data_IF_078490860292
#
_entry.id   IF_078490860292
#
_cell.length_a   1.000
_cell.length_b   1.000
_cell.length_c   1.000
_cell.angle_alpha   90.00
_cell.angle_beta   90.00
_cell.angle_gamma   90.00
#
_symmetry.space_group_name_H-M   'P 1'
#
loop_
_entity.id
_entity.type
_entity.pdbx_description
1 polymer ?
#
# COMPACT_ATOMS: atom_id res chain seq x y z
N UNK A 1 43.89 60.75 42.24
CA UNK A 1 44.45 59.93 41.43
C UNK A 1 43.83 58.46 42.26
N UNK A 2 42.64 58.34 41.60
CA UNK A 2 41.89 57.17 41.73
C UNK A 2 41.71 56.00 40.59
N UNK A 3 42.40 54.90 40.94
CA UNK A 3 42.10 54.03 39.95
C UNK A 3 40.47 53.03 39.71
N UNK A 4 40.48 53.32 38.14
CA UNK A 4 39.21 52.91 37.98
C UNK A 4 38.87 51.18 38.02
N UNK A 5 38.14 50.81 38.98
CA UNK A 5 37.76 49.52 38.98
C UNK A 5 37.17 48.99 37.85
N UNK A 6 37.70 47.60 37.19
CA UNK A 6 36.81 47.38 35.54
C UNK A 6 36.24 46.16 36.47
N UNK A 7 34.91 46.49 36.20
CA UNK A 7 33.97 45.32 36.69
C UNK A 7 34.39 44.24 35.25
N UNK A 8 34.25 43.11 35.44
CA UNK A 8 33.85 41.63 34.95
C UNK A 8 32.89 41.20 35.00
N UNK A 9 31.82 41.85 34.05
CA UNK A 9 30.06 40.93 33.97
C UNK A 9 30.86 39.24 33.18
N UNK A 10 30.86 38.52 33.77
CA UNK A 10 30.62 37.35 33.00
C UNK A 10 29.35 36.83 32.57
N UNK A 11 29.17 37.19 31.05
CA UNK A 11 27.74 36.21 31.16
C UNK A 11 27.77 34.97 30.80
N UNK A 12 26.54 34.51 31.52
CA UNK A 12 26.79 32.64 31.06
C UNK A 12 25.61 32.75 30.22
N UNK A 13 26.12 32.51 28.70
CA UNK A 13 25.08 31.69 28.15
C UNK A 13 24.76 30.55 28.17
N UNK A 14 23.36 30.51 28.80
CA UNK A 14 22.90 28.71 29.31
C UNK A 14 22.47 28.13 27.97
N UNK A 15 23.51 27.30 26.61
CA UNK A 15 22.83 26.71 25.72
C UNK A 15 21.77 25.66 26.24
N UNK A 16 20.67 25.95 25.92
CA UNK A 16 19.22 25.07 26.05
C UNK A 16 19.35 24.11 25.18
N UNK A 17 19.73 22.85 25.50
CA UNK A 17 20.26 21.67 24.31
C UNK A 17 18.36 21.47 24.14
N UNK A 18 17.87 21.39 22.99
CA UNK A 18 16.76 21.12 22.57
C UNK A 18 17.13 19.68 22.23
N UNK A 19 17.05 18.65 23.12
CA UNK A 19 16.63 17.05 23.02
C UNK A 19 15.61 17.02 21.78
N UNK A 20 15.38 16.87 20.20
CA UNK A 20 14.55 16.16 19.43
C UNK A 20 14.51 14.90 20.18
N UNK A 21 13.27 14.99 20.81
CA UNK A 21 13.16 13.16 21.60
C UNK A 21 12.89 12.73 19.95
N UNK A 22 13.37 11.72 19.30
CA UNK A 22 13.17 10.36 17.98
C UNK A 22 11.99 9.82 18.42
N UNK A 23 10.86 10.17 18.55
CA UNK A 23 9.81 9.09 18.62
C UNK A 23 9.94 8.17 17.66
N UNK A 24 11.22 7.43 17.78
CA UNK A 24 10.62 5.86 17.13
C UNK A 24 9.61 5.37 17.67
N UNK A 25 8.82 5.40 16.85
CA UNK A 25 7.33 4.17 16.85
C UNK A 25 7.59 3.05 16.37
N UNK A 26 8.04 2.31 16.73
CA UNK A 26 8.48 0.96 17.16
C UNK A 26 7.26 -0.10 16.30
N UNK A 27 7.08 0.53 15.45
CA UNK A 27 6.32 -0.84 14.05
C UNK A 27 6.13 -2.30 14.76
N UNK A 28 4.80 -2.25 15.24
CA UNK A 28 4.76 -3.48 15.84
C UNK A 28 4.72 -4.34 15.12
N UNK A 29 4.32 -5.81 14.94
CA UNK A 29 4.18 -6.65 13.95
C UNK A 29 3.06 -6.50 12.96
N UNK A 30 3.08 -6.52 11.51
CA UNK A 30 2.00 -6.17 11.03
C UNK A 30 0.99 -7.66 11.55
N UNK A 31 -0.21 -7.33 11.85
CA UNK A 31 -1.12 -8.30 11.19
C UNK A 31 -1.73 -8.57 9.83
N UNK A 32 -1.68 -9.21 9.54
CA UNK A 32 -2.07 -9.74 8.20
C UNK A 32 -3.50 -9.37 7.62
N UNK A 33 -3.88 -8.27 6.98
CA UNK A 33 -4.97 -7.29 6.73
C UNK A 33 -5.66 -8.21 5.67
N UNK A 34 -7.18 -7.54 5.63
CA UNK A 34 -7.76 -7.70 4.34
C UNK A 34 -8.39 -6.63 3.87
N UNK A 35 -7.72 -6.03 2.50
CA UNK A 35 -7.76 -4.54 1.73
C UNK A 35 -9.04 -5.53 0.79
N UNK A 36 -10.07 -4.74 1.06
CA UNK A 36 -11.46 -4.77 -0.09
C UNK A 36 -11.07 -3.91 -1.03
N UNK A 37 -11.86 -4.38 -2.29
CA UNK A 37 -11.62 -4.11 -3.82
C UNK A 37 -13.33 -4.28 -4.09
N UNK A 38 -13.87 -2.98 -4.58
CA UNK A 38 -15.28 -3.80 -5.66
C UNK A 38 -15.12 -3.41 -6.86
N UNK A 39 -15.71 -4.00 -7.71
CA UNK A 39 -16.38 -4.41 -8.68
C UNK A 39 -17.37 -3.39 -9.25
N UNK A 40 -17.74 -2.18 -9.43
CA UNK A 40 -18.65 -1.47 -9.60
C UNK A 40 -18.97 -0.58 -11.05
N UNK A 41 -20.25 -0.71 -11.15
CA UNK A 41 -20.62 -0.17 -12.14
C UNK A 41 -20.65 1.64 -11.73
N UNK A 42 -20.18 2.48 -12.76
CA UNK A 42 -20.34 3.94 -12.68
C UNK A 42 -20.70 4.95 -13.17
N UNK A 43 -21.36 5.53 -13.45
CA UNK A 43 -22.25 6.97 -14.66
C UNK A 43 -21.09 7.62 -15.31
N UNK A 44 -20.86 7.45 -16.45
CA UNK A 44 -19.85 8.37 -17.06
C UNK A 44 -18.81 7.44 -18.77
N UNK A 45 -17.99 7.63 -18.75
CA UNK A 45 -17.23 7.03 -19.47
C UNK A 45 -16.51 6.27 -19.38
N UNK A 46 -16.29 5.91 -18.52
CA UNK A 46 -15.44 4.59 -18.12
C UNK A 46 -16.85 3.76 -16.80
N UNK A 47 -17.27 3.25 -17.80
CA UNK A 47 -18.59 2.95 -16.35
C UNK A 47 -18.42 0.99 -15.39
N UNK A 48 -17.63 0.81 -15.51
CA UNK A 48 -16.89 -0.13 -14.72
C UNK A 48 -15.56 0.21 -13.95
N UNK A 49 -15.53 -0.34 -12.65
CA UNK A 49 -14.30 -0.13 -12.17
C UNK A 49 -13.41 -0.72 -11.05
N UNK A 50 -12.39 -0.93 -10.70
CA UNK A 50 -12.26 -0.95 -9.33
C UNK A 50 -12.17 -0.09 -8.20
N UNK A 51 -12.58 -0.27 -7.14
CA UNK A 51 -12.81 0.26 -6.27
C UNK A 51 -12.68 -0.40 -4.81
N UNK A 52 -11.37 0.76 -4.35
CA UNK A 52 -10.49 1.58 -5.38
C UNK A 52 -9.42 1.22 -6.08
N UNK A 53 -9.26 1.80 -6.71
CA UNK A 53 -8.62 1.38 -8.14
C UNK A 53 -6.99 1.32 -8.20
N UNK A 54 -6.40 1.87 -6.83
CA UNK A 54 -4.88 1.79 -6.26
C UNK A 54 -5.03 0.94 -5.01
N UNK A 55 -4.68 -0.02 -4.36
CA UNK A 55 -4.08 -0.42 -3.42
C UNK A 55 -2.84 -0.59 -3.03
N UNK A 56 -2.71 -0.52 -1.70
CA UNK A 56 -1.50 -0.90 -1.68
C UNK A 56 -1.33 -1.88 -0.28
N UNK A 57 -0.86 -3.04 -0.56
CA UNK A 57 -0.39 -3.91 0.37
C UNK A 57 1.02 -4.55 0.52
N UNK A 58 0.77 -5.50 2.01
CA UNK A 58 2.32 -5.84 2.28
C UNK A 58 2.26 -7.16 2.28
N UNK A 59 3.37 -7.99 2.43
CA UNK A 59 3.30 -9.45 2.26
C UNK A 59 2.13 -10.28 3.93
N UNK A 60 1.72 -10.92 3.57
CA UNK A 60 0.78 -11.72 4.26
C UNK A 60 -0.56 -10.85 4.29
N UNK A 61 -0.65 -9.86 3.42
CA UNK A 61 -2.09 -9.40 3.44
C UNK A 61 -2.89 -9.96 2.28
N UNK A 62 -4.47 -10.12 2.18
CA UNK A 62 -5.25 -10.58 1.57
C UNK A 62 -5.68 -9.31 0.90
N UNK A 63 -5.67 -9.30 -0.57
CA UNK A 63 -6.48 -8.13 -1.83
C UNK A 63 -8.14 -9.22 -1.75
N UNK A 64 -9.33 -8.81 -1.12
CA UNK A 64 -10.42 -9.60 -1.37
C UNK A 64 -10.86 -8.44 -2.70
N UNK A 65 -11.50 -9.15 -4.02
CA UNK A 65 -12.66 -8.39 -4.97
C UNK A 65 -13.79 -8.84 -4.43
N UNK A 66 -14.32 -7.86 -4.35
CA UNK A 66 -16.20 -8.22 -4.26
C UNK A 66 -16.99 -7.76 -5.63
N UNK A 67 -17.65 -8.64 -6.21
CA UNK A 67 -18.69 -8.07 -7.36
C UNK A 67 -19.62 -7.61 -6.89
N UNK A 68 -19.79 -6.35 -7.58
CA UNK A 68 -20.87 -5.43 -6.75
C UNK A 68 -21.40 -4.78 -7.76
N UNK A 69 -21.05 -5.00 -8.84
CA UNK A 69 -22.09 -4.46 -10.49
C UNK A 69 -23.45 -5.21 -11.04
N UNK A 70 -22.87 -6.87 -10.59
CA UNK A 70 -24.00 -7.71 -11.47
C UNK A 70 -23.81 -7.89 -12.61
N UNK A 71 -22.73 -8.11 -12.86
CA UNK A 71 -21.89 -7.91 -14.42
C UNK A 71 -20.77 -8.80 -14.32
N UNK A 72 -20.69 -9.44 -15.19
CA UNK A 72 -19.07 -10.56 -15.24
C UNK A 72 -17.90 -9.77 -15.40
N UNK A 73 -17.09 -9.77 -14.28
CA UNK A 73 -15.91 -9.26 -13.68
C UNK A 73 -14.61 -10.55 -13.77
N UNK A 74 -13.48 -9.89 -14.07
CA UNK A 74 -12.82 -10.72 -13.19
C UNK A 74 -11.14 -10.02 -13.13
N UNK A 75 -10.07 -11.04 -12.42
CA UNK A 75 -8.92 -9.62 -11.90
C UNK A 75 -7.51 -10.65 -12.91
N UNK A 76 -7.20 -9.54 -13.37
CA UNK A 76 -5.64 -10.33 -14.58
C UNK A 76 -4.72 -8.78 -14.48
N UNK A 77 -3.22 -10.03 -14.01
CA UNK A 77 -2.31 -9.17 -13.45
C UNK A 77 -2.11 -9.05 -14.95
N UNK A 78 -1.92 -8.12 -16.07
CA UNK A 78 -1.23 -7.58 -16.54
C UNK A 78 0.06 -7.35 -17.22
N UNK A 79 0.64 -6.64 -15.91
CA UNK A 79 1.79 -6.33 -15.58
C UNK A 79 2.45 -6.76 -13.71
N UNK A 80 3.26 -7.04 -13.72
CA UNK A 80 3.88 -7.99 -12.47
C UNK A 80 5.41 -6.72 -12.43
N UNK A 81 5.40 -7.11 -11.00
CA UNK A 81 6.78 -6.29 -10.71
C UNK A 81 7.96 -7.37 -10.79
N UNK A 82 9.15 -6.59 -11.03
CA UNK A 82 10.51 -7.47 -11.70
C UNK A 82 10.57 -8.77 -10.68
N UNK A 83 10.74 -10.10 -10.47
CA UNK A 83 10.75 -10.67 -9.92
C UNK A 83 9.59 -12.02 -8.76
N UNK A 84 8.62 -11.17 -9.60
CA UNK A 84 7.29 -11.92 -9.34
C UNK A 84 7.05 -13.40 -10.33
N UNK A 85 6.28 -14.09 -9.69
CA UNK A 85 6.02 -15.81 -9.92
C UNK A 85 4.53 -15.79 -9.95
N UNK A 86 3.86 -14.91 -10.15
CA UNK A 86 2.05 -15.32 -10.31
C UNK A 86 1.82 -16.58 -10.99
N UNK A 87 2.37 -16.73 -11.88
CA UNK A 87 2.07 -17.55 -12.84
C UNK A 87 0.72 -18.42 -13.54
N UNK A 88 -0.12 -18.91 -12.87
CA UNK A 88 -1.46 -19.27 -13.48
C UNK A 88 -2.93 -18.30 -12.41
N UNK A 89 -1.93 -17.75 -11.01
CA UNK A 89 -2.42 -17.14 -10.43
C UNK A 89 -2.67 -15.07 -10.83
N UNK A 90 -2.03 -14.93 -11.97
CA UNK A 90 -1.99 -13.83 -12.37
C UNK A 90 -3.40 -13.69 -13.02
N UNK A 91 -4.03 -14.70 -13.14
CA UNK A 91 -5.74 -14.84 -13.92
C UNK A 91 -6.72 -15.20 -12.66
N UNK A 92 -7.44 -14.50 -12.42
CA UNK A 92 -8.68 -14.95 -11.27
C UNK A 92 -9.30 -15.24 -12.17
N UNK A 93 -10.44 -16.17 -11.20
CA UNK A 93 -11.69 -16.43 -11.97
C UNK A 93 -12.73 -15.13 -12.59
N UNK A 94 -13.90 -15.35 -13.84
CA UNK A 94 -15.23 -14.70 -13.58
C UNK A 94 -16.09 -14.55 -12.19
N UNK A 95 -16.46 -13.22 -11.77
CA UNK A 95 -17.12 -13.48 -10.67
C UNK A 95 -18.42 -12.80 -11.78
N UNK A 96 -19.74 -13.10 -11.66
CA UNK A 96 -20.76 -13.11 -12.14
C UNK A 96 -21.97 -12.29 -11.18
N UNK A 97 -22.00 -12.56 -10.24
CA UNK A 97 -22.63 -12.57 -9.20
C UNK A 97 -22.45 -11.53 -8.23
N UNK A 98 -23.32 -10.71 -7.72
CA UNK A 98 -22.80 -9.60 -6.56
C UNK A 98 -23.35 -10.48 -5.19
N UNK A 99 -21.80 -9.58 -4.87
CA UNK A 99 -21.57 -10.84 -3.81
C UNK A 99 -20.13 -11.90 -4.01
N UNK A 100 -19.81 -12.53 -5.25
CA UNK A 100 -19.39 -13.24 -5.61
C UNK A 100 -17.65 -11.87 -5.21
N UNK A 101 -17.00 -13.27 -4.26
CA UNK A 101 -15.62 -12.76 -3.68
C UNK A 101 -14.22 -13.73 -4.60
N UNK A 102 -12.95 -12.54 -4.63
CA UNK A 102 -11.56 -13.56 -5.19
C UNK A 102 -10.91 -13.04 -4.45
N UNK A 103 -9.95 -13.88 -3.30
CA UNK A 103 -9.34 -13.51 -2.81
C UNK A 103 -7.85 -14.02 -3.23
N UNK A 104 -7.12 -12.54 -3.23
CA UNK A 104 -5.44 -12.70 -3.65
C UNK A 104 -4.66 -12.41 -2.67
N UNK A 105 -3.81 -13.69 -2.04
CA UNK A 105 -2.99 -13.40 -1.08
C UNK A 105 -1.77 -13.00 -1.13
N UNK A 106 -1.13 -12.18 -0.84
CA UNK A 106 0.49 -11.33 -1.03
C UNK A 106 1.03 -11.89 -0.53
N UNK A 107 1.62 -13.39 -0.76
CA UNK A 107 2.34 -14.24 -0.87
C UNK A 107 4.03 -14.37 -1.37
N UNK A 108 4.64 -15.29 -1.16
CA UNK A 108 6.06 -15.28 -1.64
C UNK A 108 5.99 -15.24 -3.25
N UNK A 109 4.97 -15.42 -3.72
CA UNK A 109 4.53 -14.97 -5.50
C UNK A 109 4.89 -13.20 -5.83
N UNK A 110 4.51 -12.57 -4.71
CA UNK A 110 4.38 -11.10 -5.31
C UNK A 110 5.98 -10.62 -4.68
N UNK A 111 6.38 -9.93 -5.75
CA UNK A 111 7.62 -9.34 -5.16
C UNK A 111 7.37 -8.11 -4.94
N UNK A 112 8.00 -7.16 -3.81
CA UNK A 112 7.68 -5.86 -3.97
C UNK A 112 8.06 -5.07 -5.47
N UNK A 113 6.92 -3.90 -5.41
CA UNK A 113 6.88 -3.36 -6.37
C UNK A 113 5.31 -2.72 -7.28
N UNK A 114 5.63 -2.62 -8.26
CA UNK A 114 3.71 -2.15 -8.74
C UNK A 114 3.50 -3.53 -9.88
N UNK A 115 2.04 -3.57 -9.82
CA UNK A 115 1.29 -4.39 -10.47
C UNK A 115 -0.02 -3.58 -10.96
N UNK A 116 0.13 -3.80 -12.34
CA UNK A 116 -1.55 -3.86 -12.68
C UNK A 116 -2.34 -4.59 -13.14
N UNK A 117 -3.54 -4.51 -13.02
CA UNK A 117 -4.38 -5.54 -13.16
C UNK A 117 -5.75 -4.90 -14.12
N UNK A 118 -6.29 -5.57 -14.84
CA UNK A 118 -7.42 -5.19 -15.53
C UNK A 118 -8.58 -6.41 -15.70
N UNK A 119 -9.82 -6.15 -15.55
CA UNK A 119 -10.96 -6.87 -15.79
C UNK A 119 -10.86 -6.96 -17.82
N UNK A 120 -10.67 -8.10 -18.07
CA UNK A 120 -10.64 -8.47 -19.55
C UNK A 120 -11.67 -7.99 -20.38
N UNK A 121 -12.99 -8.38 -19.88
CA UNK A 121 -14.09 -8.04 -20.86
C UNK A 121 -14.51 -6.40 -20.56
N UNK A 122 -13.84 -5.76 -19.74
CA UNK A 122 -13.67 -4.38 -19.68
C UNK A 122 -12.76 -3.62 -19.89
N UNK A 123 -11.60 -3.95 -20.06
CA UNK A 123 -10.39 -3.32 -20.58
C UNK A 123 -10.39 -2.49 -21.67
N UNK A 124 -10.95 -2.22 -22.39
CA UNK A 124 -11.11 -1.72 -23.73
C UNK A 124 -12.04 -0.08 -23.50
N UNK A 125 -12.86 -0.60 -22.15
CA UNK A 125 -13.26 0.52 -21.75
C UNK A 125 -12.77 1.19 -20.63
N UNK A 126 -11.53 0.70 -20.51
CA UNK A 126 -10.79 1.70 -19.02
C UNK A 126 -10.74 1.20 -17.89
N UNK A 127 -11.35 -0.02 -17.35
CA UNK A 127 -11.59 -0.73 -15.93
C UNK A 127 -10.11 -1.66 -15.80
N UNK A 128 -9.50 -0.64 -15.06
CA UNK A 128 -8.19 -1.27 -14.76
C UNK A 128 -7.80 -0.55 -13.08
N UNK A 129 -6.95 -1.82 -12.59
CA UNK A 129 -6.42 -1.01 -11.38
C UNK A 129 -4.81 -1.28 -11.06
N UNK A 130 -4.23 -0.97 -9.73
CA UNK A 130 -2.78 -1.05 -9.57
C UNK A 130 -2.81 -1.35 -7.98
N UNK A 131 -2.24 -2.35 -7.81
CA UNK A 131 -1.53 -3.00 -6.17
C UNK A 131 -0.22 -2.76 -6.19
N UNK A 132 0.42 -2.02 -5.05
CA UNK A 132 2.04 -1.93 -5.02
C UNK A 132 1.45 -2.78 -3.81
N UNK A 133 2.68 -3.52 -3.87
CA UNK A 133 3.62 -4.83 -2.69
C UNK A 133 4.15 -4.00 -2.23
N UNK A 134 4.68 -3.74 -0.90
CA UNK A 134 5.38 -3.11 0.08
C UNK A 134 6.35 -4.16 0.73
N UNK A 135 7.41 -4.31 1.19
CA UNK A 135 7.68 -5.51 2.58
C UNK A 135 7.09 -5.56 3.42
N UNK A 136 6.61 -6.47 4.07
CA UNK A 136 5.81 -6.46 5.61
C UNK A 136 7.42 -6.05 6.37
N UNK A 137 6.88 -5.23 7.40
CA UNK A 137 7.92 -4.26 8.29
C UNK A 137 8.22 -5.45 9.23
N UNK A 138 9.69 -6.24 8.65
CA UNK A 138 10.21 -7.30 9.76
C UNK A 138 11.24 -6.50 10.26
N UNK A 139 10.83 -6.59 11.67
CA UNK A 139 11.56 -5.80 12.86
C UNK A 139 12.85 -6.88 11.98
N UNK A 140 14.00 -6.07 11.64
CA UNK A 140 15.51 -7.29 10.81
C UNK A 140 15.77 -7.13 12.77
N UNK A 141 15.95 -8.25 12.92
CA UNK A 141 16.30 -9.17 14.63
C UNK A 141 18.09 -8.85 13.91
N UNK A 142 18.65 -7.68 14.30
CA UNK A 142 20.28 -7.93 14.13
C UNK A 142 20.75 -8.52 15.39
N UNK A 143 21.41 -9.80 14.56
CA UNK A 143 22.53 -10.52 15.29
C UNK A 143 23.27 -10.33 15.55
#
# INVERSE_FOLDING_TARGET
>A
MFPLKLLMTTSLVAMLALSASANGQKAGPLHPHTIVVKLVTKAGAIPFAFEPALVVAHRGDTVRFIEDAGVMHNVHFTKQAPGAKLGAAAMGPYLTTKGQTYDVVIDGRFAEGKYEYVCDPHAAVGMKGTLVVKSGGTAAGKK
#
